data_IF_862038207218
#
_entry.id   IF_862038207218
#
_cell.length_a   1.000
_cell.length_b   1.000
_cell.length_c   1.000
_cell.angle_alpha   90.00
_cell.angle_beta   90.00
_cell.angle_gamma   90.00
#
_symmetry.space_group_name_H-M   'P 1'
#
loop_
_entity.id
_entity.type
_entity.pdbx_description
1 polymer ?
#
# COMPACT_ATOMS: atom_id res chain seq x y z
N UNK A 1 -13.71 10.07 -3.66
CA UNK A 1 -13.82 9.02 -4.02
C UNK A 1 -12.43 8.61 -4.51
N UNK A 2 -11.96 7.16 -4.75
CA UNK A 2 -11.21 6.83 -4.41
C UNK A 2 -9.35 7.30 -5.31
N UNK A 3 -10.24 7.67 -6.58
CA UNK A 3 -9.21 7.94 -7.83
C UNK A 3 -8.86 6.91 -8.67
N UNK A 4 -7.51 7.10 -9.38
CA UNK A 4 -7.42 6.09 -9.95
C UNK A 4 -6.49 5.02 -9.56
N UNK A 5 -6.54 3.44 -9.48
CA UNK A 5 -5.92 2.76 -8.93
C UNK A 5 -5.14 1.76 -9.84
N UNK A 6 -4.00 1.40 -9.52
CA UNK A 6 -3.11 0.14 -10.17
C UNK A 6 -2.59 -0.81 -9.88
N UNK A 7 -3.00 -1.97 -10.35
CA UNK A 7 -2.53 -3.03 -9.82
C UNK A 7 -1.43 -3.77 -10.40
N UNK A 8 -0.65 -3.57 -9.63
CA UNK A 8 1.09 -4.10 -9.88
C UNK A 8 1.13 -5.68 -9.96
N UNK A 9 2.41 -6.12 -9.88
CA UNK A 9 2.85 -7.46 -10.34
C UNK A 9 2.71 -8.06 -9.27
N UNK A 10 2.53 -7.38 -7.84
CA UNK A 10 2.79 -8.13 -6.73
C UNK A 10 1.15 -8.45 -6.20
N UNK A 11 0.26 -7.77 -6.91
CA UNK A 11 -0.61 -8.24 -6.63
C UNK A 11 -1.48 -7.01 -5.59
N UNK A 12 -0.71 -6.08 -5.54
CA UNK A 12 -1.33 -5.44 -4.59
C UNK A 12 -1.54 -3.70 -5.77
N UNK A 13 -2.31 -3.43 -5.21
CA UNK A 13 -2.84 -1.74 -5.31
C UNK A 13 -2.23 -0.56 -5.01
N UNK A 14 -1.33 0.16 -6.21
CA UNK A 14 -1.45 1.29 -5.84
C UNK A 14 -2.73 2.37 -5.71
N UNK A 15 -2.96 2.86 -4.47
CA UNK A 15 -3.56 3.92 -4.53
C UNK A 15 -3.62 5.19 -3.37
N UNK A 16 -4.48 6.32 -3.71
CA UNK A 16 -4.35 7.28 -2.82
C UNK A 16 -4.65 7.15 -1.45
N UNK A 17 -3.95 7.90 -0.50
CA UNK A 17 -4.15 7.44 0.81
C UNK A 17 -4.66 8.82 1.16
N UNK A 18 -5.96 8.50 2.23
CA UNK A 18 -6.38 9.99 3.03
C UNK A 18 -6.63 9.38 4.14
N UNK A 19 -6.40 10.64 4.91
CA UNK A 19 -6.99 10.73 6.84
C UNK A 19 -7.81 11.54 6.87
N UNK A 20 -9.06 10.80 7.34
CA UNK A 20 -10.34 11.50 7.55
C UNK A 20 -10.24 12.12 9.25
N UNK A 21 -10.86 12.63 9.66
CA UNK A 21 -11.26 12.94 10.68
C UNK A 21 -13.09 13.33 11.17
N UNK A 22 -13.39 12.24 11.66
CA UNK A 22 -14.79 12.37 12.17
C UNK A 22 -15.48 14.23 12.70
N UNK A 23 -16.86 14.38 11.75
CA UNK A 23 -16.84 15.96 12.07
C UNK A 23 -18.45 15.48 13.13
N UNK A 24 -18.75 16.85 13.61
CA UNK A 24 -20.05 16.51 14.53
C UNK A 24 -21.27 16.24 14.02
N UNK A 25 -21.04 16.18 12.55
CA UNK A 25 -22.16 15.54 11.51
C UNK A 25 -22.14 14.16 11.41
N UNK A 26 -21.27 13.67 11.93
CA UNK A 26 -20.69 12.18 11.85
C UNK A 26 -20.31 11.89 10.70
N UNK A 27 -20.01 12.67 9.91
CA UNK A 27 -19.38 12.82 8.39
C UNK A 27 -17.53 12.80 8.67
N UNK A 28 -16.82 12.44 7.65
CA UNK A 28 -15.76 12.64 6.92
C UNK A 28 -15.02 13.79 6.65
N UNK A 29 -14.18 14.63 7.64
CA UNK A 29 -13.48 15.88 6.99
C UNK A 29 -12.31 14.92 6.80
N UNK A 30 -11.87 15.05 5.15
CA UNK A 30 -10.43 15.01 4.81
C UNK A 30 -9.09 15.71 5.50
N UNK A 31 -8.27 15.23 6.12
CA UNK A 31 -7.30 16.39 7.17
C UNK A 31 -6.30 16.26 5.99
N UNK A 32 -6.10 15.24 5.47
CA UNK A 32 -4.88 14.98 4.72
C UNK A 32 -5.55 13.77 3.29
N UNK A 33 -4.25 14.39 2.04
CA UNK A 33 -4.25 13.22 0.84
C UNK A 33 -3.14 13.34 0.81
N UNK A 34 -2.44 12.04 0.22
CA UNK A 34 -1.04 11.94 -0.72
C UNK A 34 -1.32 12.31 -1.58
N UNK A 35 -0.27 13.16 -1.91
CA UNK A 35 0.01 14.08 -3.02
C UNK A 35 -0.14 13.11 -4.57
N UNK A 36 -0.03 11.70 -4.85
CA UNK A 36 0.16 10.94 -5.92
C UNK A 36 -0.25 9.69 -5.04
N UNK A 37 -0.58 8.72 -5.90
CA UNK A 37 -1.14 7.20 -5.58
C UNK A 37 0.20 6.64 -4.82
N UNK A 38 0.12 5.96 -3.67
CA UNK A 38 1.04 5.40 -2.71
C UNK A 38 1.09 3.80 -3.60
N UNK A 39 2.68 4.14 -3.84
CA UNK A 39 3.21 2.38 -4.40
C UNK A 39 2.77 1.29 -3.12
N UNK A 40 2.61 -0.52 -3.29
CA UNK A 40 2.55 -0.68 -2.71
C UNK A 40 3.79 -1.27 -1.62
N UNK A 41 4.06 -1.19 -0.49
CA UNK A 41 4.84 -2.52 0.25
C UNK A 41 4.19 -3.58 1.28
N UNK A 42 4.23 -4.46 0.65
CA UNK A 42 3.59 -5.05 1.27
C UNK A 42 4.17 -6.10 2.22
N UNK A 43 5.29 -5.82 2.51
CA UNK A 43 5.93 -6.46 3.90
C UNK A 43 6.34 -5.57 4.72
N UNK A 44 6.11 -5.36 6.21
CA UNK A 44 6.74 -3.88 6.99
C UNK A 44 8.26 -4.15 7.20
N UNK A 45 8.68 -2.59 6.94
CA UNK A 45 10.25 -3.05 6.73
C UNK A 45 10.16 -2.60 8.26
N UNK A 46 9.75 -2.26 9.43
CA UNK A 46 10.03 -1.96 10.56
C UNK A 46 10.00 -3.22 11.81
N UNK A 47 9.38 -4.28 11.23
CA UNK A 47 9.18 -5.28 12.34
C UNK A 47 10.61 -5.93 11.85
N UNK A 48 11.47 -6.72 12.67
CA UNK A 48 12.06 -8.20 12.21
C UNK A 48 11.75 -9.17 11.38
N UNK A 49 10.63 -10.22 11.73
CA UNK A 49 10.27 -10.71 10.90
C UNK A 49 9.62 -10.94 9.57
N UNK A 50 9.81 -9.40 8.86
CA UNK A 50 9.25 -9.03 7.37
C UNK A 50 10.33 -8.17 7.29
N UNK A 51 11.46 -7.62 7.51
CA UNK A 51 12.17 -6.45 7.18
C UNK A 51 12.78 -7.30 6.18
N UNK A 52 13.10 -6.77 5.16
CA UNK A 52 13.82 -7.24 3.88
C UNK A 52 12.95 -8.37 2.91
N UNK A 53 11.76 -8.33 3.10
CA UNK A 53 11.02 -9.08 2.02
C UNK A 53 10.27 -8.02 1.07
N UNK A 54 9.67 -8.94 0.26
CA UNK A 54 9.33 -8.68 -1.28
C UNK A 54 8.31 -9.66 -1.79
N UNK A 55 7.53 -8.64 -2.54
CA UNK A 55 6.48 -9.81 -3.19
C UNK A 55 6.48 -9.31 -4.37
N UNK A 56 6.94 -10.10 -5.45
CA UNK A 56 7.08 -10.38 -7.05
C UNK A 56 6.23 -11.36 -7.52
N UNK A 57 5.25 -11.19 -8.25
CA UNK A 57 4.67 -12.16 -9.32
C UNK A 57 4.84 -12.26 -10.67
N UNK A 58 5.98 -11.88 -11.00
CA UNK A 58 6.63 -11.39 -12.73
C UNK A 58 7.59 -12.69 -12.68
N UNK A 59 8.01 -12.86 -11.64
CA UNK A 59 8.88 -14.28 -11.53
C UNK A 59 8.45 -15.29 -10.52
N UNK A 60 7.69 -16.35 -10.85
CA UNK A 60 6.84 -17.04 -10.33
C UNK A 60 7.66 -17.95 -9.19
N UNK A 61 9.10 -17.75 -9.27
CA UNK A 61 9.95 -18.24 -8.07
C UNK A 61 10.25 -17.58 -6.88
N UNK A 62 9.47 -16.22 -6.89
CA UNK A 62 9.37 -15.50 -5.80
C UNK A 62 8.16 -14.97 -5.27
N UNK A 63 7.61 -15.31 -6.17
CA UNK A 63 5.90 -15.45 -5.04
C UNK A 63 5.58 -14.31 -4.49
N UNK A 64 4.72 -14.57 -3.47
CA UNK A 64 3.93 -14.16 -2.16
C UNK A 64 5.38 -13.35 -1.44
N UNK A 65 6.26 -14.11 -1.10
CA UNK A 65 7.35 -13.39 0.04
C UNK A 65 8.52 -14.12 -0.25
N UNK A 66 9.70 -13.20 -0.81
CA UNK A 66 11.01 -13.44 -1.31
C UNK A 66 11.88 -12.49 -0.01
N UNK A 67 12.98 -12.93 0.10
CA UNK A 67 14.07 -11.84 0.71
C UNK A 67 14.63 -11.32 -0.49
N UNK A 68 14.62 -9.64 -0.22
CA UNK A 68 15.56 -8.73 -1.34
C UNK A 68 17.25 -9.16 -0.47
N UNK A 69 17.88 -9.54 -2.07
CA UNK A 69 19.48 -8.84 -1.67
C UNK A 69 19.81 -7.59 -1.23
#
# INVERSE_FOLDING_TARGET
PEGVVTMNTNHHLSKFVRIGQVADDGLFKIVYATKDAVKPIPWNQFVTDTKGYACDWSDPAKGGKYKTT
#
